data_IF_090367354929
#
_entry.id   IF_090367354929
#
_cell.length_a   1.000
_cell.length_b   1.000
_cell.length_c   1.000
_cell.angle_alpha   90.00
_cell.angle_beta   90.00
_cell.angle_gamma   90.00
#
_symmetry.space_group_name_H-M   'P 1'
#
loop_
_entity.id
_entity.type
_entity.pdbx_description
1 polymer ?
#
# COMPACT_ATOMS: atom_id res chain seq x y z
N UNK A 1 -6.86 -13.65 -12.52
CA UNK A 1 -6.13 -12.60 -13.47
C UNK A 1 -4.98 -12.28 -11.92
N UNK A 2 -3.70 -12.78 -12.03
CA UNK A 2 -2.56 -12.22 -11.55
C UNK A 2 -2.08 -11.17 -12.04
N UNK A 3 -2.16 -10.29 -10.98
CA UNK A 3 -1.65 -8.68 -11.64
C UNK A 3 -1.41 -7.99 -10.46
N UNK A 4 -0.08 -7.87 -10.61
CA UNK A 4 1.01 -7.08 -9.67
C UNK A 4 0.75 -5.52 -10.04
N UNK A 5 -0.13 -5.16 -8.88
CA UNK A 5 0.08 -3.52 -9.22
C UNK A 5 1.16 -2.95 -8.07
N UNK A 6 1.26 -1.77 -8.45
CA UNK A 6 2.60 -0.99 -7.63
C UNK A 6 1.86 0.51 -7.54
N UNK A 7 2.24 1.17 -6.57
CA UNK A 7 1.59 2.75 -6.46
C UNK A 7 3.21 3.03 -5.81
N UNK A 8 3.20 4.50 -5.35
CA UNK A 8 4.37 5.17 -5.24
C UNK A 8 3.62 6.06 -3.62
N UNK A 9 3.48 5.21 -2.64
CA UNK A 9 3.30 6.49 -1.06
C UNK A 9 4.35 7.09 -1.05
N UNK A 10 3.95 8.15 -0.05
CA UNK A 10 5.06 9.21 -0.02
C UNK A 10 3.82 10.17 1.65
N UNK A 11 5.00 10.88 2.18
CA UNK A 11 4.30 12.29 2.91
C UNK A 11 3.90 12.56 2.69
N UNK A 12 3.02 13.46 2.66
CA UNK A 12 2.70 14.96 2.19
C UNK A 12 1.91 15.35 3.30
N UNK A 13 2.41 16.74 3.62
CA UNK A 13 1.42 17.59 5.14
C UNK A 13 1.21 16.50 6.38
N UNK A 14 2.61 15.85 6.42
CA UNK A 14 2.50 14.93 7.85
C UNK A 14 1.38 13.64 7.51
N UNK A 15 0.75 13.04 6.10
CA UNK A 15 0.19 12.39 6.05
C UNK A 15 0.67 11.38 4.93
N UNK A 16 0.56 9.81 4.67
CA UNK A 16 1.06 8.77 3.88
C UNK A 16 0.04 8.95 3.15
N UNK A 17 0.50 9.20 1.58
CA UNK A 17 -0.66 9.51 0.44
C UNK A 17 0.20 9.02 -0.52
N UNK A 18 -0.57 8.66 -1.73
CA UNK A 18 -0.31 8.17 -3.00
C UNK A 18 -0.99 9.04 -4.06
N UNK A 19 -0.54 9.20 -5.21
CA UNK A 19 -0.76 9.39 -6.65
C UNK A 19 -0.91 7.81 -7.27
N UNK A 20 -2.16 7.80 -8.54
CA UNK A 20 -2.11 7.05 -9.36
C UNK A 20 -3.21 7.87 -10.58
N UNK A 21 -2.69 8.30 -11.61
CA UNK A 21 -3.18 9.16 -12.43
C UNK A 21 -3.79 8.25 -13.67
N UNK A 22 -3.70 7.18 -13.77
CA UNK A 22 -4.32 6.26 -14.38
C UNK A 22 -5.66 6.15 -14.16
N UNK A 23 -5.82 5.87 -12.65
CA UNK A 23 -7.13 6.02 -12.28
C UNK A 23 -7.77 7.46 -11.51
N UNK A 24 -7.07 8.27 -11.55
CA UNK A 24 -7.78 9.25 -11.00
C UNK A 24 -7.26 9.97 -9.60
N UNK A 25 -6.37 9.12 -9.00
CA UNK A 25 -5.96 9.06 -7.59
C UNK A 25 -5.32 10.56 -7.22
N UNK A 26 -5.25 11.24 -6.84
CA UNK A 26 -4.21 12.37 -6.66
C UNK A 26 -4.32 12.60 -4.95
N UNK A 27 -2.88 12.24 -4.37
CA UNK A 27 -3.13 12.59 -2.78
C UNK A 27 -4.17 11.92 -2.27
N UNK A 28 -4.55 10.18 -2.96
CA UNK A 28 -4.94 9.73 -2.13
C UNK A 28 -5.03 9.06 -0.56
N UNK A 29 -5.07 9.43 0.54
CA UNK A 29 -4.32 9.35 1.66
C UNK A 29 -5.03 7.86 2.65
N UNK A 30 -3.74 7.22 2.73
CA UNK A 30 -3.54 6.07 3.66
C UNK A 30 -4.24 6.45 5.32
N UNK A 31 -5.68 6.20 6.18
CA UNK A 31 -5.78 6.65 7.17
C UNK A 31 -6.37 5.10 8.13
N UNK A 32 -6.27 5.29 9.16
CA UNK A 32 -7.20 4.54 10.17
C UNK A 32 -6.67 3.03 10.05
N UNK A 33 -4.89 3.49 10.45
CA UNK A 33 -4.66 2.37 10.93
C UNK A 33 -3.20 1.83 9.64
N UNK A 34 -3.61 2.12 8.32
CA UNK A 34 -2.77 1.92 7.44
C UNK A 34 -1.92 2.56 6.93
N UNK A 35 -1.59 4.26 7.63
CA UNK A 35 -0.50 4.68 8.18
C UNK A 35 -0.15 4.67 9.12
N UNK A 36 0.00 3.82 9.89
CA UNK A 36 0.34 3.18 10.94
C UNK A 36 1.40 1.89 10.50
N UNK A 37 0.66 1.22 9.70
CA UNK A 37 1.00 0.21 9.16
C UNK A 37 2.42 0.20 8.17
N UNK A 38 1.82 1.36 7.17
CA UNK A 38 3.01 1.96 6.54
C UNK A 38 4.44 2.51 7.40
N UNK A 39 3.98 3.11 8.54
CA UNK A 39 5.75 3.65 9.26
C UNK A 39 6.25 1.71 9.78
N UNK A 40 5.61 0.66 10.35
CA UNK A 40 5.88 -0.09 10.64
C UNK A 40 7.03 -1.01 9.35
N UNK A 41 6.42 -1.40 8.23
CA UNK A 41 6.95 -1.62 7.22
C UNK A 41 7.85 -1.06 6.03
N UNK A 42 7.84 0.77 6.36
CA UNK A 42 8.91 0.87 6.09
C UNK A 42 10.04 1.24 6.75
N UNK A 43 9.85 0.98 7.99
CA UNK A 43 10.94 1.60 9.43
C UNK A 43 12.15 1.03 8.68
N UNK A 44 12.83 0.07 7.98
CA UNK A 44 13.95 -0.15 7.07
C UNK A 44 14.52 0.18 6.16
N UNK A 45 13.26 1.35 5.25
CA UNK A 45 13.76 1.81 3.90
C UNK A 45 14.15 3.42 4.46
N UNK A 46 15.34 3.64 4.26
CA UNK A 46 15.62 5.23 4.20
C UNK A 46 14.78 6.23 3.24
N UNK A 47 14.51 7.29 4.12
CA UNK A 47 13.70 8.31 3.87
C UNK A 47 12.80 7.69 2.64
N UNK A 48 11.87 6.68 3.41
CA UNK A 48 10.59 6.15 3.08
C UNK A 48 9.71 7.29 2.85
N UNK A 49 9.87 8.70 3.65
CA UNK A 49 8.93 9.78 3.77
C UNK A 49 8.48 10.40 2.26
N UNK A 50 9.91 9.96 1.68
CA UNK A 50 10.05 10.96 0.39
C UNK A 50 9.79 9.73 -0.89
N UNK A 51 9.67 9.08 -0.67
CA UNK A 51 9.05 7.94 -1.43
C UNK A 51 9.53 6.42 -1.60
N UNK A 52 8.28 5.33 -1.12
CA UNK A 52 8.65 3.87 -1.73
C UNK A 52 8.04 3.18 -2.64
N UNK A 53 7.79 2.12 -3.21
CA UNK A 53 7.46 1.49 -3.98
C UNK A 53 6.70 0.57 -3.21
N UNK A 54 5.26 0.37 -3.04
CA UNK A 54 4.86 -0.87 -2.88
C UNK A 54 4.08 -1.61 -3.49
N UNK A 55 4.01 -2.62 -3.91
CA UNK A 55 3.37 -3.79 -5.19
C UNK A 55 2.67 -4.63 -4.21
N UNK A 56 1.39 -4.62 -4.73
CA UNK A 56 0.29 -5.73 -4.16
C UNK A 56 -0.41 -6.70 -5.08
N UNK A 57 -0.78 -7.43 -4.84
CA UNK A 57 -1.57 -8.82 -5.40
C UNK A 57 -2.49 -9.52 -4.37
N UNK A 58 -3.72 -10.13 -5.00
CA UNK A 58 -4.90 -10.59 -4.36
C UNK A 58 -4.07 -11.87 -4.33
N UNK A 59 -3.04 -12.33 -5.01
CA UNK A 59 -2.18 -13.51 -4.37
C UNK A 59 -0.98 -13.29 -4.20
N UNK A 60 -0.61 -14.84 -3.84
CA UNK A 60 0.88 -15.05 -3.44
C UNK A 60 1.61 -14.54 -4.63
N UNK A 61 2.94 -13.74 -4.25
CA UNK A 61 4.16 -13.61 -5.27
C UNK A 61 5.56 -13.45 -4.57
N UNK A 62 6.09 -13.96 -5.15
CA UNK A 62 7.62 -14.44 -4.54
C UNK A 62 8.09 -12.70 -4.13
N UNK A 63 8.72 -12.55 -2.92
CA UNK A 63 9.09 -11.39 -2.12
C UNK A 63 8.33 -10.64 -1.63
N UNK A 64 6.83 -11.19 -1.88
CA UNK A 64 5.91 -10.23 -0.57
C UNK A 64 6.61 -11.01 1.06
N UNK A 65 6.51 -9.26 1.76
CA UNK A 65 6.84 -8.81 2.89
C UNK A 65 6.06 -9.23 4.04
N UNK A 66 4.50 -8.70 3.64
CA UNK A 66 3.72 -9.19 4.79
C UNK A 66 2.52 -9.58 4.01
N UNK A 67 0.72 -9.81 4.44
CA UNK A 67 -0.17 -9.75 3.70
C UNK A 67 -1.02 -8.94 4.85
N UNK A 68 -2.16 -8.45 4.02
CA UNK A 68 -3.42 -8.23 4.97
C UNK A 68 -4.90 -9.25 4.60
N UNK A 69 -5.63 -9.45 5.71
CA UNK A 69 -6.35 -10.54 5.35
C UNK A 69 -7.61 -9.71 6.06
N UNK A 70 -8.45 -9.91 5.34
CA UNK A 70 -10.16 -9.18 5.06
C UNK A 70 -10.79 -9.27 6.31
N UNK A 71 -11.35 -8.32 7.30
CA UNK A 71 -11.95 -9.16 7.83
C UNK A 71 -13.48 -8.59 7.88
N UNK A 72 -13.70 -6.92 7.48
CA UNK A 72 -15.28 -6.97 7.39
C UNK A 72 -15.25 -5.56 6.29
N UNK A 73 -16.44 -5.16 5.99
CA UNK A 73 -16.66 -4.36 5.50
C UNK A 73 -17.34 -3.11 6.42
N UNK A 74 -16.79 -2.17 6.51
CA UNK A 74 -17.76 -0.98 7.17
C UNK A 74 -17.21 0.21 7.04
N UNK A 75 -18.27 1.73 7.37
CA UNK A 75 -18.12 2.85 6.99
C UNK A 75 -17.28 3.40 5.62
N UNK A 76 -18.32 2.26 4.64
CA UNK A 76 -17.95 2.65 2.80
C UNK A 76 -16.58 1.98 2.63
N UNK A 77 -15.94 1.42 3.62
CA UNK A 77 -14.62 0.54 3.16
C UNK A 77 -14.06 -0.91 3.69
N UNK A 78 -13.12 -1.14 3.97
CA UNK A 78 -12.44 -2.64 3.91
C UNK A 78 -11.68 -2.76 4.86
N UNK A 79 -12.00 -3.44 6.37
CA UNK A 79 -10.91 -3.55 7.31
C UNK A 79 -10.19 -4.73 6.81
N UNK A 80 -8.85 -4.59 7.34
CA UNK A 80 -7.80 -5.52 7.07
C UNK A 80 -6.96 -6.06 8.16
N UNK A 81 -6.92 -6.83 8.86
CA UNK A 81 -5.63 -7.55 9.45
C UNK A 81 -4.20 -7.86 8.64
N UNK A 82 -3.30 -7.49 9.77
CA UNK A 82 -1.35 -8.17 9.08
C UNK A 82 -1.66 -8.97 10.30
N UNK A 83 -1.30 -10.15 10.39
CA UNK A 83 -0.60 -10.82 11.02
C UNK A 83 0.73 -10.24 11.18
N UNK A 84 1.54 -10.04 10.74
CA UNK A 84 3.01 -9.60 10.68
C UNK A 84 3.15 -8.37 11.39
N UNK A 85 2.01 -7.39 11.73
CA UNK A 85 2.21 -6.31 12.39
C UNK A 85 0.91 -6.17 13.75
N UNK A 86 0.15 -7.25 13.82
CA UNK A 86 -0.73 -7.39 14.36
C UNK A 86 -1.49 -5.95 14.37
N UNK A 87 -2.23 -5.64 13.53
CA UNK A 87 -2.58 -4.49 13.43
C UNK A 87 -3.85 -4.97 12.30
N UNK A 88 -4.96 -3.85 12.94
CA UNK A 88 -6.00 -3.78 11.74
C UNK A 88 -6.11 -2.22 10.97
N UNK A 89 -6.63 -1.86 9.60
CA UNK A 89 -6.79 -0.67 8.66
C UNK A 89 -7.64 -0.63 8.18
N UNK A 90 -7.99 0.30 8.00
CA UNK A 90 -9.26 0.61 6.67
C UNK A 90 -8.97 0.98 5.45
N UNK A 91 -9.18 0.36 4.53
CA UNK A 91 -8.67 0.59 3.06
C UNK A 91 -10.14 1.06 2.51
N UNK A 92 -9.92 2.42 1.80
CA UNK A 92 -11.14 3.26 1.32
C UNK A 92 -11.20 2.48 -0.21
N UNK A 93 -12.63 3.09 -0.60
CA UNK A 93 -13.48 2.40 -1.99
C UNK A 93 -12.01 2.35 -2.87
N UNK A 94 -11.13 3.19 -2.96
CA UNK A 94 -9.55 3.55 -3.99
C UNK A 94 -9.22 2.16 -4.33
N UNK A 95 -9.78 1.26 -3.18
CA UNK A 95 -8.99 -0.18 -3.24
C UNK A 95 -9.62 -0.56 -4.68
N UNK A 96 -11.01 -0.41 -4.67
CA UNK A 96 -11.72 -1.32 -5.88
C UNK A 96 -11.49 -0.41 -7.69
N UNK A 97 -10.54 0.44 -7.29
CA UNK A 97 -9.75 0.95 -8.76
C UNK A 97 -8.95 0.11 -9.20
N UNK A 98 -8.20 -1.03 -8.26
CA UNK A 98 -7.27 -2.18 -8.63
C UNK A 98 -7.93 -4.01 -8.46
N UNK A 99 -8.90 -3.72 -7.74
CA UNK A 99 -9.24 -5.31 -7.78
C UNK A 99 -11.27 -4.62 -8.08
N UNK A 100 -11.63 -5.57 -8.55
CA UNK A 100 -13.06 -5.67 -8.59
C UNK A 100 -13.98 -6.23 -8.13
N UNK A 101 -13.52 -7.07 -6.54
CA UNK A 101 -13.99 -6.80 -5.52
C UNK A 101 -13.23 -6.57 -4.19
N UNK A 102 -13.22 -6.74 -2.84
CA UNK A 102 -12.56 -6.70 -1.68
C UNK A 102 -11.98 -8.49 -1.43
N UNK A 103 -10.69 -8.16 -2.05
CA UNK A 103 -9.87 -9.63 -1.96
C UNK A 103 -9.81 -10.19 -0.67
N UNK A 104 -10.01 -11.01 -0.17
CA UNK A 104 -9.99 -12.23 0.90
C UNK A 104 -8.10 -11.54 1.69
N UNK A 105 -7.64 -11.89 1.00
CA UNK A 105 -5.91 -11.50 1.30
C UNK A 105 -5.60 -10.19 0.08
N UNK A 106 -4.27 -9.73 0.62
CA UNK A 106 -3.44 -9.08 -0.29
C UNK A 106 -1.77 -8.97 0.39
N UNK A 107 -1.57 -9.95 -0.71
CA UNK A 107 0.12 -9.79 -0.31
C UNK A 107 0.56 -8.64 -0.86
N UNK A 108 1.65 -7.44 0.08
CA UNK A 108 2.29 -6.62 -0.21
C UNK A 108 3.84 -6.88 -0.27
N UNK A 109 4.71 -6.17 -1.18
CA UNK A 109 6.00 -6.09 -0.73
C UNK A 109 6.27 -4.66 -0.61
N UNK A 110 7.02 -4.36 0.03
CA UNK A 110 7.41 -2.92 0.26
C UNK A 110 9.15 -2.55 -0.18
N UNK A 111 9.49 -1.92 -1.16
CA UNK A 111 10.63 -1.78 -1.35
C UNK A 111 11.11 -0.47 -1.48
N UNK A 112 12.52 0.10 -1.31
CA UNK A 112 12.91 1.62 -1.57
C UNK A 112 12.40 1.97 -3.16
N UNK A 113 11.82 3.34 -3.51
CA UNK A 113 12.11 3.35 -4.71
C UNK A 113 13.75 3.90 -4.71
N UNK A 114 13.87 2.40 -5.60
CA UNK A 114 15.42 1.99 -5.82
C UNK A 114 15.97 2.88 -6.35
N UNK A 115 17.29 3.85 -6.51
CA UNK A 115 17.69 5.12 -6.73
C UNK A 115 17.62 5.48 -8.32
N UNK A 116 16.72 5.82 -9.10
CA UNK A 116 17.00 6.22 -10.31
C UNK A 116 18.53 6.62 -10.03
N UNK A 117 18.79 5.94 -11.18
CA UNK A 117 20.61 5.61 -11.18
C UNK A 117 20.72 7.14 -11.28
N UNK A 118 22.57 7.22 -10.12
CA UNK A 118 23.24 8.29 -9.94
C UNK A 118 23.92 8.46 -11.72
N UNK A 119 22.88 8.46 -12.57
CA UNK A 119 23.44 8.82 -13.83
C UNK A 119 22.47 9.06 -15.05
N UNK A 120 22.14 10.69 -15.06
CA UNK A 120 22.38 11.25 -16.48
C UNK A 120 21.91 13.11 -15.41
N UNK A 121 22.36 13.78 -15.83
CA UNK A 121 22.99 14.89 -15.80
C UNK A 121 23.25 15.78 -14.87
#
# INVERSE_FOLDING_TARGET
MNSLMVIVPYKYEGMWVFDDPAVGLNKEPFIAGIDTLIDKATAKIPHAEHGFRAIFSAMPFPGANFKLEWRREDSGGNWYYSPEFQQEGWLCPALFKYFTSAPREIYVKVEPRGSELSANR
#
